data_IF_577758281829
#
_entry.id   IF_577758281829
#
_cell.length_a   1.000
_cell.length_b   1.000
_cell.length_c   1.000
_cell.angle_alpha   90.00
_cell.angle_beta   90.00
_cell.angle_gamma   90.00
#
_symmetry.space_group_name_H-M   'P 1'
#
loop_
_entity.id
_entity.type
_entity.pdbx_description
1 polymer ?
#
# COMPACT_ATOMS: atom_id res chain seq x y z
N UNK A 1 -1.70 0.10 16.72
CA UNK A 1 -2.29 0.37 15.46
C UNK A 1 -1.61 -0.85 14.25
N UNK A 2 -2.37 -1.60 13.67
CA UNK A 2 -1.79 -2.81 12.68
C UNK A 2 -0.58 -1.90 11.64
N UNK A 3 0.64 -2.50 11.52
CA UNK A 3 1.56 -2.45 10.58
C UNK A 3 0.19 -2.39 9.15
N UNK A 4 1.01 -1.61 8.45
CA UNK A 4 0.60 -1.81 6.99
C UNK A 4 0.28 -3.44 6.71
N UNK A 5 1.98 -4.01 6.44
CA UNK A 5 2.38 -5.49 6.45
C UNK A 5 0.90 -7.00 7.17
N UNK A 6 0.32 -6.12 8.25
CA UNK A 6 -0.49 -7.10 9.30
C UNK A 6 -2.00 -6.59 8.68
N UNK A 7 -2.16 -5.83 7.90
CA UNK A 7 -3.76 -5.38 7.09
C UNK A 7 -3.94 -6.41 5.94
N UNK A 8 -4.29 -7.76 6.53
CA UNK A 8 -4.84 -9.09 5.24
C UNK A 8 -6.31 -9.24 5.51
N UNK A 9 -7.49 -8.57 5.26
CA UNK A 9 -8.44 -8.96 4.95
C UNK A 9 -8.66 -10.08 4.43
N UNK A 10 -9.88 -10.66 4.07
CA UNK A 10 -10.05 -12.49 3.43
C UNK A 10 -10.12 -12.38 2.41
N UNK A 11 -10.24 -11.53 1.31
CA UNK A 11 -10.11 -11.21 0.00
C UNK A 11 -8.82 -10.43 -0.17
N UNK A 12 -7.89 -9.82 0.14
CA UNK A 12 -6.54 -9.40 -0.25
C UNK A 12 -4.84 -9.47 1.12
N UNK A 13 -4.63 -10.44 0.67
CA UNK A 13 -2.53 -10.67 0.89
C UNK A 13 -1.81 -9.91 1.08
N UNK A 14 -1.33 -9.07 1.49
CA UNK A 14 -0.28 -8.19 1.36
C UNK A 14 1.35 -9.04 1.05
N UNK A 15 1.81 -9.32 0.06
CA UNK A 15 2.90 -10.01 -0.30
C UNK A 15 4.44 -8.99 0.05
N UNK A 16 4.19 -7.28 -0.27
CA UNK A 16 5.26 -6.58 -0.15
C UNK A 16 4.66 -4.68 0.01
N UNK A 17 4.75 -4.31 0.68
CA UNK A 17 4.26 -3.04 1.01
C UNK A 17 5.51 -2.08 0.53
N UNK A 18 5.32 -1.57 -0.93
CA UNK A 18 6.22 -0.96 -1.89
C UNK A 18 6.44 1.08 -1.88
N UNK A 19 5.28 1.46 -0.58
CA UNK A 19 6.18 2.47 -0.23
C UNK A 19 5.04 3.16 1.26
N UNK A 20 5.87 3.46 2.31
CA UNK A 20 4.61 3.76 3.17
C UNK A 20 5.49 5.10 3.82
N UNK A 21 4.93 5.75 3.44
CA UNK A 21 5.33 7.20 4.43
C UNK A 21 4.14 8.61 4.67
N UNK A 22 4.52 8.74 5.50
CA UNK A 22 3.26 9.91 6.01
C UNK A 22 2.06 9.50 6.54
N UNK A 23 1.96 8.19 6.97
CA UNK A 23 0.27 7.53 7.43
C UNK A 23 0.04 6.87 6.31
N UNK A 24 0.65 6.83 4.59
CA UNK A 24 -0.14 6.47 3.98
C UNK A 24 0.82 5.36 2.61
N UNK A 25 0.35 3.75 2.67
CA UNK A 25 0.54 2.81 2.32
C UNK A 25 0.18 2.86 1.08
N UNK A 26 1.35 2.23 -0.02
CA UNK A 26 0.61 1.36 -0.98
C UNK A 26 1.37 -0.12 -1.19
N UNK A 27 0.23 -1.37 -1.46
CA UNK A 27 1.16 -2.76 -1.26
C UNK A 27 0.72 -3.24 -2.59
N UNK A 28 1.67 -3.89 -2.62
CA UNK A 28 1.48 -5.02 -4.00
C UNK A 28 0.63 -6.58 -3.14
N UNK A 29 -0.17 -7.08 -3.66
CA UNK A 29 -0.47 -8.21 -3.23
C UNK A 29 -1.42 -9.26 -3.92
N UNK A 30 -2.25 -10.05 -3.58
CA UNK A 30 -2.34 -10.70 -4.26
C UNK A 30 -4.48 -11.16 -3.62
N UNK A 31 -5.21 -10.74 -4.92
CA UNK A 31 -6.94 -11.18 -4.54
C UNK A 31 -6.66 -12.68 -4.39
N UNK A 32 -8.28 -12.34 -3.56
CA UNK A 32 -8.20 -14.41 -3.52
C UNK A 32 -9.15 -14.98 -4.77
N UNK A 33 -9.29 -14.48 -5.71
CA UNK A 33 -8.68 -15.30 -7.06
C UNK A 33 -7.19 -15.61 -8.00
N UNK A 34 -6.43 -15.14 -6.73
CA UNK A 34 -4.88 -15.01 -7.16
C UNK A 34 -4.72 -14.08 -8.07
N UNK A 35 -5.49 -13.05 -8.54
CA UNK A 35 -4.94 -11.89 -9.08
C UNK A 35 -4.06 -11.16 -8.92
N UNK A 36 -3.14 -10.88 -8.75
CA UNK A 36 -2.18 -9.45 -8.68
C UNK A 36 -2.83 -8.32 -8.46
N UNK A 37 -2.73 -7.03 -7.73
CA UNK A 37 -2.26 -6.07 -7.46
C UNK A 37 -2.65 -5.47 -6.50
N UNK A 38 -2.13 -4.21 -7.30
CA UNK A 38 -1.87 -2.93 -6.46
C UNK A 38 -3.00 -2.07 -5.43
N UNK A 39 -2.80 -1.96 -3.93
CA UNK A 39 -3.61 -1.52 -3.32
C UNK A 39 -3.19 -0.51 -2.32
N UNK A 40 -4.28 0.67 -2.16
CA UNK A 40 -3.86 1.59 -1.49
C UNK A 40 -4.61 1.80 -0.43
N UNK A 41 -3.93 2.50 1.02
CA UNK A 41 -4.62 3.33 1.96
C UNK A 41 -4.47 4.16 2.55
N UNK A 42 -4.90 4.98 3.83
CA UNK A 42 -4.16 6.20 4.54
C UNK A 42 -4.11 4.80 5.91
N UNK A 43 -3.39 5.08 6.37
CA UNK A 43 -3.32 4.27 7.95
C UNK A 43 -3.89 4.98 9.05
N UNK A 44 -3.97 4.23 9.66
CA UNK A 44 -4.45 4.67 11.29
C UNK A 44 -3.49 5.46 12.20
N UNK A 45 -3.95 5.95 12.96
CA UNK A 45 -3.32 6.40 14.27
C UNK A 45 -4.15 6.65 15.91
N UNK A 46 -3.47 6.15 16.70
CA UNK A 46 -4.48 5.55 17.98
C UNK A 46 -5.14 4.58 17.97
N UNK A 47 -6.58 5.47 18.02
CA UNK A 47 -7.96 4.46 18.12
C UNK A 47 -8.09 3.95 16.67
N UNK A 48 -7.88 4.87 15.53
CA UNK A 48 -8.52 4.76 14.46
C UNK A 48 -7.56 3.90 13.85
N UNK A 49 -7.97 3.10 12.86
CA UNK A 49 -7.28 1.95 11.98
C UNK A 49 -7.12 2.75 10.53
N UNK A 50 -7.63 3.87 10.36
CA UNK A 50 -7.12 4.43 8.65
C UNK A 50 -8.54 3.53 8.06
N UNK A 51 -7.93 3.91 6.57
CA UNK A 51 -8.89 4.12 5.57
C UNK A 51 -8.35 3.61 4.25
N UNK A 52 -9.75 2.53 3.46
CA UNK A 52 -10.50 2.19 3.71
C UNK A 52 -10.53 1.64 4.65
N UNK A 53 -12.20 1.32 5.63
CA UNK A 53 -12.38 0.51 6.12
C UNK A 53 -13.70 -0.27 6.36
N UNK A 54 -13.76 -1.65 6.50
CA UNK A 54 -15.31 -2.16 6.61
C UNK A 54 -15.90 -2.61 7.83
N UNK A 55 -16.78 -2.21 8.32
CA UNK A 55 -17.24 -2.69 9.55
C UNK A 55 -16.13 -1.97 10.73
N UNK A 56 -15.46 -1.18 10.82
CA UNK A 56 -14.05 -0.59 11.98
C UNK A 56 -12.96 -1.82 11.69
N UNK A 57 -13.05 -2.93 10.53
CA UNK A 57 -12.06 -3.62 9.64
C UNK A 57 -11.38 -2.94 9.09
N UNK A 58 -9.79 -2.45 9.08
CA UNK A 58 -8.45 -1.62 7.95
C UNK A 58 -8.99 -2.68 6.95
N UNK A 59 -9.07 -2.04 5.79
CA UNK A 59 -9.00 -2.75 4.14
C UNK A 59 -8.32 -2.00 3.21
N UNK A 60 -8.26 -2.33 2.71
CA UNK A 60 -7.23 -1.74 1.12
C UNK A 60 -8.31 -1.50 -0.34
N UNK A 61 -8.14 -0.68 -0.43
CA UNK A 61 -8.54 0.38 -1.81
C UNK A 61 -7.81 -0.52 -2.99
N UNK A 62 -8.40 -1.29 -3.72
CA UNK A 62 -7.61 -1.66 -4.87
C UNK A 62 -7.77 -0.95 -6.34
N UNK A 63 -6.36 -1.03 -6.57
CA UNK A 63 -6.62 -0.07 -8.10
C UNK A 63 -6.56 -0.58 -9.43
N UNK A 64 -7.52 -0.33 -10.39
CA UNK A 64 -7.47 -0.84 -11.82
C UNK A 64 -6.00 -1.05 -11.89
N UNK A 65 -6.16 -2.34 -12.74
CA UNK A 65 -4.87 -2.88 -13.12
C UNK A 65 -3.84 -2.27 -14.33
N UNK A 66 -4.63 -1.27 -15.35
CA UNK A 66 -4.42 -0.67 -16.19
C UNK A 66 -3.41 0.32 -15.43
N UNK A 67 -3.71 0.65 -14.03
CA UNK A 67 -2.87 1.85 -13.07
C UNK A 67 -1.71 1.52 -12.46
N UNK A 68 -1.51 0.32 -12.38
CA UNK A 68 -0.17 -0.67 -10.99
C UNK A 68 1.12 0.00 -11.73
N UNK A 69 1.28 -0.31 -12.82
CA UNK A 69 2.58 0.04 -13.91
C UNK A 69 2.82 1.42 -13.95
N UNK A 70 2.06 2.35 -14.46
CA UNK A 70 2.34 3.89 -14.31
C UNK A 70 2.56 4.16 -12.54
N UNK A 71 1.44 3.51 -11.80
CA UNK A 71 2.07 4.35 -10.52
C UNK A 71 3.38 3.24 -9.46
N UNK A 72 3.29 1.97 -9.98
CA UNK A 72 4.83 1.63 -9.48
C UNK A 72 6.14 1.93 -10.31
N UNK A 73 5.86 2.54 -11.98
CA UNK A 73 7.42 2.82 -11.76
C UNK A 73 7.19 4.62 -11.46
N UNK A 74 6.47 5.52 -10.81
CA UNK A 74 6.76 6.72 -10.61
C UNK A 74 7.22 6.35 -9.07
N UNK A 75 6.63 5.43 -8.32
CA UNK A 75 6.75 5.24 -7.08
C UNK A 75 9.13 4.18 -7.32
N UNK A 76 9.14 3.99 -8.06
CA UNK A 76 10.52 3.70 -8.23
C UNK A 76 11.03 4.45 -8.07
N UNK A 77 10.94 5.33 -8.99
CA UNK A 77 11.42 6.50 -9.72
C UNK A 77 11.77 7.79 -8.34
N UNK A 78 10.78 7.92 -7.57
CA UNK A 78 10.84 8.71 -6.33
C UNK A 78 11.49 8.24 -5.21
N UNK A 79 11.73 7.28 -5.84
CA UNK A 79 12.27 6.09 -4.29
C UNK A 79 13.35 7.23 -3.40
N UNK A 80 12.96 8.05 -1.93
CA UNK A 80 13.85 8.83 -1.34
C UNK A 80 15.74 8.14 -1.26
N UNK A 81 15.81 6.79 -1.49
CA UNK A 81 17.65 6.14 -1.24
C UNK A 81 17.86 6.84 -2.87
N UNK A 82 17.33 6.77 -3.63
CA UNK A 82 18.19 7.30 -5.37
C UNK A 82 18.75 9.21 -4.76
N UNK A 83 17.99 9.73 -3.81
CA UNK A 83 18.88 11.20 -3.98
C UNK A 83 19.89 11.03 -2.75
N UNK A 84 20.58 10.05 -2.81
CA UNK A 84 21.68 10.29 -2.06
C UNK A 84 22.63 10.10 -2.99
N UNK A 85 23.12 10.19 -4.25
CA UNK A 85 23.81 10.35 -5.55
C UNK A 85 24.22 11.29 -5.77
N UNK A 86 23.49 12.88 -5.25
CA UNK A 86 24.28 14.15 -5.37
C UNK A 86 24.43 14.84 -4.60
N UNK A 87 25.95 14.30 -4.19
CA UNK A 87 26.79 15.27 -3.88
C UNK A 87 27.15 16.26 -4.73
N UNK A 88 26.71 17.53 -3.89
CA UNK A 88 27.89 18.97 -4.08
C UNK A 88 27.74 19.40 -2.39
#
# INVERSE_FOLDING_TARGET
MPSPTEVNPRNFKVLEVVYDLNGFSVAWGSWEDGTKRLAMRWNGDGDDKGYPKTFGNPVWFMLPTELSLPILRSLDAYNPSHRGIEKN
#
